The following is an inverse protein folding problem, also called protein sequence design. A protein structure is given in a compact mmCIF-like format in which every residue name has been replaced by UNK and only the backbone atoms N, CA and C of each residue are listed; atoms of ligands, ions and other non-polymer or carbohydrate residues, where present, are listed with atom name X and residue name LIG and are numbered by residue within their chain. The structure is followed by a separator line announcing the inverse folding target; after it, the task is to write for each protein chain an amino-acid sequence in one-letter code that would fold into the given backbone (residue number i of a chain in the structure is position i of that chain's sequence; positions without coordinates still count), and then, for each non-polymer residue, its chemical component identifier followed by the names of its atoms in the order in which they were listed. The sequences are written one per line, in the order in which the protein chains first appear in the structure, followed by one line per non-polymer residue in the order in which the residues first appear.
data_IF_796914575041
#
_entry.id   IF_796914575041
#
_cell.length_a   1.000
_cell.length_b   1.000
_cell.length_c   1.000
_cell.angle_alpha   90.00
_cell.angle_beta   90.00
_cell.angle_gamma   90.00
#
_symmetry.space_group_name_H-M   'P 1'
#
loop_
_entity.id
_entity.type
_entity.pdbx_description
1 polymer ?
#
# COMPACT_ATOMS: atom_id res chain seq x y z
N UNK A 1 17.25 15.60 -1.25
CA UNK A 1 16.62 14.40 -2.44
C UNK A 1 18.05 14.59 -3.15
N UNK A 2 18.69 13.36 -3.83
CA UNK A 2 19.48 13.52 -4.49
C UNK A 2 19.30 13.88 -5.76
N UNK A 3 20.18 14.22 -6.93
CA UNK A 3 19.99 14.68 -8.13
C UNK A 3 19.46 13.02 -9.00
N UNK A 4 19.76 11.77 -8.61
CA UNK A 4 19.80 10.38 -8.69
C UNK A 4 18.48 10.29 -9.03
N UNK A 5 17.61 10.77 -7.71
CA UNK A 5 16.13 9.80 -7.66
C UNK A 5 15.48 10.43 -8.65
N UNK A 6 15.76 11.93 -8.85
CA UNK A 6 15.14 12.76 -9.96
C UNK A 6 14.94 12.20 -10.90
N UNK A 7 16.25 11.95 -11.54
CA UNK A 7 16.67 11.09 -12.49
C UNK A 7 16.01 9.68 -13.18
N UNK A 8 15.84 8.92 -12.03
CA UNK A 8 14.92 7.64 -12.07
C UNK A 8 13.90 7.83 -11.98
N UNK A 9 12.84 8.85 -11.52
CA UNK A 9 10.94 9.34 -11.08
C UNK A 9 11.38 9.51 -13.08
N UNK A 10 11.86 10.50 -13.23
CA UNK A 10 11.84 11.20 -14.55
C UNK A 10 11.89 10.40 -15.75
N UNK A 11 12.41 9.12 -15.58
CA UNK A 11 12.68 8.14 -16.59
C UNK A 11 11.86 6.80 -16.50
N UNK A 12 10.90 6.89 -15.31
CA UNK A 12 9.80 5.95 -14.74
C UNK A 12 8.78 7.00 -15.44
N UNK A 13 8.35 8.13 -15.13
CA UNK A 13 7.50 8.97 -16.12
C UNK A 13 7.53 8.61 -17.49
N UNK A 14 8.91 8.67 -18.23
CA UNK A 14 8.73 8.71 -19.45
C UNK A 14 8.80 7.02 -19.50
N UNK A 15 8.66 6.49 -18.90
CA UNK A 15 8.18 5.09 -19.35
C UNK A 15 6.93 4.40 -19.39
N UNK A 16 6.30 5.49 -18.50
CA UNK A 16 4.86 5.44 -18.38
C UNK A 16 3.92 6.16 -19.37
N UNK A 17 4.54 7.49 -19.89
CA UNK A 17 3.72 8.20 -21.29
C UNK A 17 4.04 7.34 -22.29
N UNK A 18 5.08 6.50 -22.34
CA UNK A 18 5.69 5.48 -23.61
C UNK A 18 4.32 4.42 -23.79
N UNK A 19 4.30 4.02 -22.60
CA UNK A 19 3.28 2.81 -22.26
C UNK A 19 1.89 3.16 -22.63
N UNK A 20 1.70 4.47 -22.12
CA UNK A 20 0.38 4.64 -22.36
C UNK A 20 0.59 5.14 -23.66
N UNK A 21 1.52 6.07 -24.49
CA UNK A 21 1.24 5.61 -25.91
C UNK A 21 1.33 4.59 -26.80
N UNK A 22 1.72 3.82 -26.84
CA UNK A 22 1.88 2.31 -26.58
C UNK A 22 0.44 1.88 -26.41
N UNK A 23 -0.27 1.81 -25.78
CA UNK A 23 -1.35 1.58 -25.42
C UNK A 23 -2.73 2.33 -26.26
N UNK A 24 -2.22 3.37 -26.29
CA UNK A 24 -3.12 4.55 -27.31
C UNK A 24 -3.12 3.96 -28.97
N UNK A 25 -1.83 3.81 -29.22
CA UNK A 25 -1.54 3.10 -30.62
C UNK A 25 -2.00 2.25 -30.20
N UNK A 26 -2.40 1.15 -30.25
CA UNK A 26 -2.80 -0.21 -30.07
C UNK A 26 -4.58 -0.02 -30.04
N UNK A 27 -5.01 0.43 -29.28
CA UNK A 27 -6.43 0.86 -29.45
C UNK A 27 -7.01 1.34 -30.89
N UNK A 28 -6.16 2.96 -31.34
CA UNK A 28 -5.93 3.18 -32.41
C UNK A 28 -6.15 2.48 -33.79
N UNK A 29 -5.20 1.58 -33.50
CA UNK A 29 -5.14 0.51 -34.43
C UNK A 29 -6.13 -0.57 -34.98
N UNK A 30 -6.87 -1.12 -33.46
CA UNK A 30 -7.31 -2.22 -33.86
C UNK A 30 -8.87 -1.74 -33.66
N UNK A 31 -9.39 -0.93 -33.25
CA UNK A 31 -10.73 -0.27 -32.85
C UNK A 31 -11.37 0.85 -33.53
N UNK A 32 -10.28 1.97 -32.80
CA UNK A 32 -10.77 3.62 -33.60
C UNK A 32 -10.59 3.89 -34.36
N UNK A 33 -9.40 3.32 -35.27
CA UNK A 33 -9.42 3.71 -36.67
C UNK A 33 -9.69 3.05 -37.63
N UNK A 34 -11.06 1.79 -37.37
CA UNK A 34 -11.86 1.29 -37.76
C UNK A 34 -13.21 2.09 -37.70
N UNK A 35 -13.43 2.63 -36.31
CA UNK A 35 -14.54 3.11 -35.96
C UNK A 35 -15.29 5.07 -36.43
N UNK A 36 -13.55 5.08 -36.63
CA UNK A 36 -13.17 6.61 -37.31
C UNK A 36 -13.15 6.71 -38.98
N UNK A 37 -12.56 5.92 -39.32
CA UNK A 37 -12.45 5.55 -41.01
C UNK A 37 -13.62 5.44 -41.73
N UNK A 38 -13.89 6.46 -42.85
CA UNK A 38 -15.39 6.80 -43.04
C UNK A 38 -16.19 6.09 -43.90
N UNK A 39 -15.68 4.47 -43.28
CA UNK A 39 -16.50 3.47 -43.87
C UNK A 39 -17.18 2.56 -42.91
N UNK A 40 -17.83 3.63 -41.33
CA UNK A 40 -18.34 3.44 -40.90
C UNK A 40 -19.73 4.44 -40.46
N UNK A 41 -21.02 4.26 -41.23
CA UNK A 41 -21.91 5.02 -41.21
C UNK A 41 -22.12 5.40 -39.46
N UNK A 42 -20.99 5.83 -38.56
CA UNK A 42 -21.46 5.77 -37.22
C UNK A 42 -21.70 7.27 -37.14
N UNK A 43 -22.84 7.83 -36.76
CA UNK A 43 -23.03 9.37 -36.26
C UNK A 43 -22.16 9.88 -35.37
N UNK A 44 -21.99 11.02 -35.30
CA UNK A 44 -21.07 11.87 -34.54
C UNK A 44 -21.03 12.18 -33.22
N UNK A 45 -22.69 12.07 -32.52
CA UNK A 45 -23.00 11.32 -31.69
C UNK A 45 -22.84 10.35 -31.21
N UNK A 46 -22.79 9.51 -32.06
CA UNK A 46 -22.28 8.17 -31.25
C UNK A 46 -20.62 7.61 -31.34
N UNK A 47 -20.12 8.75 -31.95
CA UNK A 47 -18.74 8.89 -32.05
C UNK A 47 -18.30 9.48 -30.81
N UNK A 48 -18.75 10.53 -30.04
CA UNK A 48 -18.67 11.05 -28.89
C UNK A 48 -19.10 10.02 -27.68
N UNK A 49 -20.08 9.25 -27.61
CA UNK A 49 -20.33 7.88 -26.74
C UNK A 49 -18.89 7.09 -26.72
N UNK A 50 -18.42 6.78 -28.04
CA UNK A 50 -17.40 5.77 -28.01
C UNK A 50 -16.20 6.51 -27.07
N UNK A 51 -15.71 7.82 -27.70
CA UNK A 51 -14.51 8.69 -27.67
C UNK A 51 -14.80 8.57 -25.55
N UNK A 52 -16.04 9.16 -25.04
CA UNK A 52 -15.88 9.35 -23.95
C UNK A 52 -15.94 7.44 -23.11
N UNK A 53 -16.35 6.99 -23.70
CA UNK A 53 -16.58 5.60 -23.19
C UNK A 53 -14.86 5.08 -22.69
N UNK A 54 -14.28 5.38 -23.98
CA UNK A 54 -12.59 4.54 -24.08
C UNK A 54 -12.11 5.39 -22.77
N UNK A 55 -12.39 6.83 -22.83
CA UNK A 55 -11.38 8.07 -21.98
C UNK A 55 -11.50 7.47 -20.78
N UNK A 56 -12.52 7.20 -20.26
CA UNK A 56 -13.01 6.46 -19.37
C UNK A 56 -12.54 5.02 -18.48
N UNK A 57 -12.11 4.73 -19.43
CA UNK A 57 -11.92 3.01 -19.16
C UNK A 57 -10.19 2.98 -19.04
N UNK A 58 -9.72 4.05 -20.33
CA UNK A 58 -8.46 4.48 -19.93
C UNK A 58 -7.77 5.26 -18.66
N UNK A 59 -8.39 6.42 -18.44
CA UNK A 59 -8.48 6.47 -17.05
C UNK A 59 -8.64 5.61 -15.70
N UNK A 60 -9.08 5.03 -16.06
CA UNK A 60 -9.29 3.43 -15.01
C UNK A 60 -8.49 3.15 -14.86
N UNK A 61 -7.84 2.42 -16.02
CA UNK A 61 -6.74 1.30 -16.22
C UNK A 61 -5.33 2.13 -15.75
N UNK A 62 -5.20 3.25 -15.87
CA UNK A 62 -4.19 4.23 -15.35
C UNK A 62 -4.27 4.38 -14.53
N UNK A 63 -5.35 4.47 -13.55
CA UNK A 63 -5.28 5.01 -12.41
C UNK A 63 -5.25 3.74 -11.58
N UNK A 64 -5.41 2.28 -11.92
CA UNK A 64 -4.94 0.81 -11.11
C UNK A 64 -3.90 0.59 -11.28
N UNK A 65 -3.06 0.65 -12.90
CA UNK A 65 -1.37 0.85 -12.37
C UNK A 65 -0.79 1.78 -11.31
N UNK A 66 -1.31 3.17 -11.63
CA UNK A 66 -0.86 3.84 -10.64
C UNK A 66 -0.77 3.55 -8.91
N UNK A 67 -2.11 2.62 -8.84
CA UNK A 67 -2.05 2.17 -7.55
C UNK A 67 -1.09 1.17 -7.05
N UNK A 68 -1.18 0.06 -8.24
CA UNK A 68 -0.09 -1.00 -7.98
C UNK A 68 1.61 -0.83 -8.23
N UNK A 69 1.65 0.68 -8.51
CA UNK A 69 3.48 1.08 -8.58
C UNK A 69 4.09 1.78 -6.72
N UNK A 70 2.18 2.55 -6.24
CA UNK A 70 2.89 3.20 -5.49
C UNK A 70 2.82 2.22 -4.11
N UNK A 71 2.31 1.07 -4.48
CA UNK A 71 1.95 0.32 -3.14
C UNK A 71 3.54 -0.82 -3.34
N UNK A 72 3.85 -1.30 -4.41
CA UNK A 72 5.32 -2.00 -4.71
C UNK A 72 6.29 -1.28 -4.31
N UNK A 73 6.60 0.35 -4.43
CA UNK A 73 7.33 1.16 -4.21
C UNK A 73 7.57 1.47 -2.90
N UNK A 74 6.25 1.15 -1.87
CA UNK A 74 6.47 0.91 -0.35
C UNK A 74 6.91 -0.25 0.44
N UNK A 75 6.68 -1.04 -0.85
CA UNK A 75 7.38 -2.95 0.01
C UNK A 75 8.68 -2.48 -0.47
N UNK A 76 9.07 -2.23 -1.34
CA UNK A 76 10.59 -2.17 -1.72
C UNK A 76 11.56 -0.54 -0.89
N UNK A 77 11.04 0.19 -0.52
CA UNK A 77 11.64 1.18 0.28
C UNK A 77 11.65 0.50 2.20
N UNK A 78 10.88 -0.09 2.26
CA UNK A 78 10.53 -1.04 3.71
C UNK A 78 11.84 -2.12 3.61
N UNK A 79 11.66 -3.10 2.61
CA UNK A 79 12.91 -4.04 2.68
C UNK A 79 14.02 -3.29 2.89
N UNK A 80 14.14 -2.49 1.78
CA UNK A 80 15.98 -1.43 1.61
C UNK A 80 16.03 -1.18 3.22
N UNK A 81 14.99 -0.78 3.93
CA UNK A 81 15.24 -0.01 5.24
C UNK A 81 15.78 -1.24 6.32
N UNK A 82 15.01 -2.09 6.38
CA UNK A 82 15.38 -3.74 7.25
C UNK A 82 16.51 -3.78 6.74
N UNK A 83 17.00 -3.58 5.43
CA UNK A 83 18.31 -4.37 5.06
C UNK A 83 19.58 -3.47 5.48
N UNK A 84 19.69 -2.57 5.20
CA UNK A 84 20.58 -1.20 5.58
C UNK A 84 20.19 -1.74 6.95
N UNK A 85 19.09 -1.79 8.23
CA UNK A 85 19.58 -2.13 9.55
C UNK A 85 19.77 -3.11 10.11
N UNK A 86 20.32 -3.88 9.10
CA UNK A 86 21.03 -5.52 8.85
C UNK A 86 19.56 -6.43 9.88
N UNK A 87 18.03 -5.89 9.82
CA UNK A 87 17.39 -6.81 10.38
C UNK A 87 17.05 -7.74 9.43
N UNK A 88 16.70 -8.80 9.47
CA UNK A 88 16.71 -10.47 8.53
C UNK A 88 15.09 -10.59 9.04
N UNK A 89 14.86 -10.27 7.81
CA UNK A 89 13.38 -11.23 7.23
C UNK A 89 12.99 -12.66 7.78
N UNK A 90 12.33 -13.24 7.86
CA UNK A 90 11.79 -14.64 8.45
C UNK A 90 10.96 -14.80 7.40
N UNK A 91 10.59 -16.27 6.88
CA UNK A 91 9.61 -17.05 6.53
C UNK A 91 8.41 -16.54 6.96
N UNK A 92 7.37 -16.48 6.34
CA UNK A 92 5.83 -16.49 6.95
C UNK A 92 5.44 -18.10 7.10
N UNK A 93 4.33 -17.42 8.72
CA UNK A 93 3.93 -18.81 8.99
C UNK A 93 3.52 -19.65 8.62
N UNK A 94 3.80 -20.69 8.35
CA UNK A 94 3.15 -21.85 7.46
C UNK A 94 1.45 -21.76 7.85
N UNK A 95 0.55 -21.91 6.52
CA UNK A 95 -0.81 -21.86 6.93
C UNK A 95 -1.45 -20.69 7.08
N UNK A 96 -0.52 -19.44 7.84
CA UNK A 96 -1.25 -18.52 8.27
C UNK A 96 -1.68 -18.12 6.93
N UNK A 97 -3.53 -18.00 6.94
CA UNK A 97 -4.53 -17.06 6.04
C UNK A 97 -5.01 -16.39 7.18
N UNK A 98 -4.46 -15.22 6.93
CA UNK A 98 -5.34 -14.03 7.63
C UNK A 98 -5.86 -12.73 6.52
N UNK A 99 -6.65 -12.43 6.60
CA UNK A 99 -6.67 -11.44 5.22
C UNK A 99 -6.41 -9.85 5.66
N UNK A 100 -5.64 -10.15 6.61
CA UNK A 100 -4.22 -9.42 6.15
C UNK A 100 -2.91 -9.79 5.39
N UNK A 101 -3.09 -8.92 4.47
CA UNK A 101 -1.57 -8.92 3.61
C UNK A 101 -0.58 -8.27 4.55
N UNK A 102 0.56 -9.43 4.56
CA UNK A 102 1.73 -8.84 5.40
C UNK A 102 2.54 -9.13 4.09
N UNK A 103 3.80 -7.98 4.68
CA UNK A 103 4.39 -7.82 3.66
C UNK A 103 5.91 -8.82 3.61
N UNK A 104 6.24 -8.54 4.90
CA UNK A 104 7.66 -8.70 5.90
C UNK A 104 7.18 -9.47 7.27
N UNK A 105 8.01 -10.48 7.49
CA UNK A 105 8.08 -10.99 9.02
C UNK A 105 9.53 -10.86 9.18
N UNK A 106 9.39 -10.19 10.78
CA UNK A 106 10.29 -10.33 11.47
C UNK A 106 10.61 -11.72 12.66
N UNK A 107 11.90 -12.09 13.06
CA UNK A 107 11.92 -13.05 14.10
C UNK A 107 12.13 -12.30 15.13
N UNK A 108 11.18 -12.46 16.63
CA UNK A 108 11.68 -11.40 17.98
C UNK A 108 13.01 -12.77 18.55
N UNK A 109 13.31 -11.92 19.43
CA UNK A 109 14.73 -13.10 20.51
C UNK A 109 13.65 -14.45 21.26
N UNK A 110 12.28 -14.07 21.09
CA UNK A 110 11.24 -14.92 21.89
C UNK A 110 10.93 -16.32 21.07
N UNK A 111 11.47 -16.43 19.90
CA UNK A 111 11.06 -17.05 18.66
C UNK A 111 9.47 -16.75 18.17
N UNK A 112 9.29 -15.39 18.67
CA UNK A 112 7.35 -15.44 18.01
C UNK A 112 7.68 -13.88 16.81
N UNK A 113 6.76 -14.30 15.81
CA UNK A 113 7.04 -13.36 14.77
C UNK A 113 6.23 -11.67 14.93
N UNK A 114 6.82 -11.07 14.42
CA UNK A 114 6.00 -9.63 13.91
C UNK A 114 5.81 -9.75 12.34
N UNK A 115 4.83 -9.31 12.19
CA UNK A 115 4.14 -9.20 10.41
C UNK A 115 4.43 -7.58 10.32
N UNK A 116 5.07 -7.49 9.15
CA UNK A 116 4.96 -5.90 8.83
C UNK A 116 4.31 -5.74 7.52
N UNK A 117 3.46 -4.80 7.69
CA UNK A 117 2.04 -4.44 6.49
C UNK A 117 2.24 -3.10 6.11
N UNK A 118 2.52 -3.12 4.60
CA UNK A 118 3.16 -1.57 4.47
C UNK A 118 1.96 -1.01 3.49
N UNK A 119 0.89 -0.16 3.89
CA UNK A 119 0.36 0.19 2.86
C UNK A 119 -0.23 1.82 3.05
N UNK A 120 0.05 2.18 1.83
CA UNK A 120 -0.40 3.59 1.35
C UNK A 120 -1.76 4.14 2.68
N UNK A 121 -2.66 3.71 2.19
CA UNK A 121 -4.18 3.74 3.16
C UNK A 121 -5.00 2.33 3.29
N UNK A 122 -5.62 2.69 5.09
CA UNK A 122 -5.90 1.71 5.14
C UNK A 122 -7.99 1.38 4.52
N UNK A 123 -7.95 1.58 3.89
CA UNK A 123 -9.43 1.41 3.32
C UNK A 123 -9.98 0.37 3.83
N UNK A 124 -11.39 0.25 2.97
CA UNK A 124 -12.54 -0.87 3.50
C UNK A 124 -12.20 -2.23 3.84
N UNK A 125 -11.06 -2.60 3.52
CA UNK A 125 -10.45 -3.51 3.92
C UNK A 125 -10.45 -4.25 4.97
N UNK A 126 -10.02 -3.02 5.69
CA UNK A 126 -9.81 -3.59 7.46
C UNK A 126 -10.79 -4.07 8.19
N UNK A 127 -12.38 -4.08 7.59
CA UNK A 127 -12.84 -5.40 7.85
C UNK A 127 -12.40 -6.44 8.10
N UNK A 128 -12.34 -6.78 6.98
CA UNK A 128 -11.72 -8.41 6.72
C UNK A 128 -10.83 -8.47 7.48
N UNK A 129 -9.99 -7.56 8.34
CA UNK A 129 -8.79 -8.03 8.97
C UNK A 129 -9.32 -8.24 10.30
N UNK A 130 -10.69 -7.88 10.81
CA UNK A 130 -11.38 -8.71 12.31
C UNK A 130 -11.17 -10.03 11.90
N UNK A 131 -10.94 -10.76 11.20
CA UNK A 131 -10.35 -11.92 11.56
C UNK A 131 -8.87 -12.25 12.12
N UNK A 132 -7.81 -11.08 11.73
CA UNK A 132 -6.60 -11.44 13.11
C UNK A 132 -6.84 -11.15 13.87
N UNK A 133 -7.78 -11.74 14.49
CA UNK A 133 -7.96 -11.71 15.99
C UNK A 133 -6.57 -12.16 16.88
N UNK A 134 -6.27 -11.42 18.08
CA UNK A 134 -5.19 -11.63 19.11
C UNK A 134 -5.02 -13.50 19.38
N UNK A 135 -6.24 -14.39 19.16
CA UNK A 135 -6.42 -15.75 19.18
C UNK A 135 -5.45 -16.27 18.22
N UNK A 136 -5.92 -15.93 17.02
CA UNK A 136 -5.16 -16.58 15.51
C UNK A 136 -3.84 -15.67 15.68
N UNK A 137 -3.42 -14.35 16.16
CA UNK A 137 -1.99 -14.43 15.97
C UNK A 137 -1.42 -15.05 17.01
N UNK A 138 -1.75 -15.56 18.30
CA UNK A 138 -1.24 -16.34 19.36
C UNK A 138 -1.00 -17.73 18.76
N UNK A 139 -2.19 -18.56 17.71
CA UNK A 139 -1.77 -19.94 17.44
C UNK A 139 -0.81 -19.61 16.35
N UNK A 140 -0.27 -18.72 15.86
CA UNK A 140 0.95 -18.40 14.79
C UNK A 140 1.94 -17.71 15.68
N UNK A 141 2.15 -17.60 16.80
CA UNK A 141 3.30 -17.04 17.52
C UNK A 141 3.34 -15.29 16.75
N UNK A 142 2.36 -14.96 16.62
CA UNK A 142 2.44 -13.65 15.97
C UNK A 142 1.98 -12.71 17.09
N UNK A 143 3.68 -12.06 17.66
CA UNK A 143 3.34 -10.77 18.60
C UNK A 143 2.53 -9.73 18.52
N UNK A 144 2.58 -9.05 17.11
CA UNK A 144 2.17 -7.43 16.54
C UNK A 144 2.08 -7.79 15.17
N UNK A 145 1.67 -7.19 14.78
CA UNK A 145 1.29 -6.61 13.09
C UNK A 145 1.64 -5.18 13.28
N UNK A 146 2.42 -4.67 12.35
CA UNK A 146 3.08 -3.75 12.44
C UNK A 146 2.38 -2.87 11.19
N UNK A 147 2.01 -1.83 11.19
CA UNK A 147 1.28 -1.44 9.64
C UNK A 147 1.98 0.22 9.52
N UNK A 148 3.18 0.48 8.62
CA UNK A 148 3.50 1.61 8.15
C UNK A 148 2.46 2.54 7.10
N UNK A 149 2.09 3.28 7.77
CA UNK A 149 0.84 3.88 6.81
C UNK A 149 1.29 4.87 6.54
N UNK A 150 1.69 5.25 5.26
CA UNK A 150 1.93 7.07 4.52
C UNK A 150 1.15 8.04 4.40
N UNK A 151 -0.61 7.68 4.38
CA UNK A 151 -1.34 8.15 3.99
C UNK A 151 -2.32 8.28 4.86
N UNK A 152 -2.44 8.56 6.64
CA UNK A 152 -3.17 8.68 7.22
C UNK A 152 -4.81 9.49 7.63
N UNK A 153 -5.31 9.64 6.47
CA UNK A 153 -6.38 10.80 6.59
C UNK A 153 -7.73 9.53 6.70
N UNK A 154 -7.99 8.12 6.66
CA UNK A 154 -8.52 7.20 6.97
C UNK A 154 -8.58 6.65 7.46
N UNK A 155 -7.48 6.76 8.93
CA UNK A 155 -7.20 5.73 9.86
C UNK A 155 -8.59 6.44 11.10
N UNK A 156 -9.52 6.15 10.88
CA UNK A 156 -11.01 6.52 12.00
C UNK A 156 -10.32 5.77 13.77
N UNK A 157 -10.81 6.61 14.55
CA UNK A 157 -10.53 5.96 15.91
C UNK A 157 -11.34 4.29 16.20
N UNK A 158 -11.97 4.29 15.39
CA UNK A 158 -12.83 2.88 15.55
C UNK A 158 -11.83 2.03 14.90
N UNK A 159 -10.74 2.06 13.91
CA UNK A 159 -10.24 1.51 13.27
C UNK A 159 -8.86 1.05 14.36
N UNK A 160 -8.19 2.43 14.81
CA UNK A 160 -7.24 2.05 15.64
C UNK A 160 -7.72 1.31 16.86
N UNK A 161 -8.59 1.61 17.23
CA UNK A 161 -9.14 0.94 18.63
C UNK A 161 -9.46 -0.85 18.69
N UNK A 162 -9.89 -1.03 17.57
CA UNK A 162 -10.39 -2.38 16.79
C UNK A 162 -9.49 -3.19 16.83
N UNK A 163 -8.17 -2.64 15.93
CA UNK A 163 -7.06 -3.49 15.60
C UNK A 163 -6.31 -3.18 16.14
N UNK A 164 -6.06 -2.32 17.24
CA UNK A 164 -5.11 -1.94 18.22
C UNK A 164 -5.21 -2.98 19.77
N UNK A 165 -6.28 -2.94 19.69
CA UNK A 165 -6.85 -4.18 20.53
C UNK A 165 -6.67 -5.53 20.32
N UNK A 166 -6.11 -5.93 19.31
CA UNK A 166 -6.00 -6.77 18.40
C UNK A 166 -4.44 -6.98 18.01
N UNK A 167 -3.33 -6.32 18.99
CA UNK A 167 -1.60 -6.76 18.96
C UNK A 167 -1.82 -5.69 17.70
N UNK A 168 -2.49 -5.01 16.85
CA UNK A 168 -1.65 -4.03 15.67
C UNK A 168 -1.20 -2.63 16.10
N UNK A 169 0.15 -2.31 15.59
CA UNK A 169 0.45 -1.01 15.92
C UNK A 169 0.48 -0.47 14.76
N UNK A 170 0.35 1.04 14.53
CA UNK A 170 0.54 2.03 13.79
C UNK A 170 1.21 2.73 13.55
N UNK A 171 2.42 2.92 12.56
CA UNK A 171 3.27 3.54 12.20
C UNK A 171 3.01 4.75 10.98
N UNK A 172 2.91 5.95 11.95
CA UNK A 172 2.24 7.25 11.24
C UNK A 172 3.30 8.68 10.44
N UNK A 173 3.47 8.88 9.50
CA UNK A 173 4.36 10.12 9.51
C UNK A 173 4.54 11.55 10.72
N UNK A 174 5.53 11.24 11.34
CA UNK A 174 6.28 12.20 12.43
C UNK A 174 5.04 13.40 12.26
N UNK A 175 5.14 13.96 11.05
CA UNK A 175 4.29 15.36 11.01
C UNK A 175 2.97 15.64 11.00
N UNK A 176 2.23 14.16 10.70
CA UNK A 176 0.96 14.14 11.09
C UNK A 176 -0.01 14.50 12.21
N UNK A 177 -1.16 15.59 11.64
CA UNK A 177 -2.13 15.93 12.56
C UNK A 177 -2.85 14.65 13.28
N UNK A 178 -2.68 13.33 12.47
CA UNK A 178 -3.42 12.04 13.03
C UNK A 178 -3.10 11.95 14.43
N UNK A 179 -1.61 11.39 14.07
CA UNK A 179 -0.22 11.09 15.17
C UNK A 179 -0.36 11.99 15.96
N UNK A 180 -0.38 12.93 16.14
CA UNK A 180 -0.58 14.09 17.55
C UNK A 180 -1.88 13.95 18.00
N UNK A 181 -2.55 13.94 17.10
CA UNK A 181 -4.13 13.45 17.99
C UNK A 181 -4.23 12.11 18.42
N UNK A 182 -3.84 11.28 17.77
CA UNK A 182 -4.23 9.98 18.77
C UNK A 182 -3.01 9.86 19.93
N UNK A 183 -1.87 10.45 20.15
CA UNK A 183 -0.78 10.12 21.09
C UNK A 183 -1.17 10.63 22.44
N UNK A 184 -2.18 12.01 21.71
CA UNK A 184 -2.70 12.78 23.24
C UNK A 184 -4.00 11.92 23.56
N UNK A 185 -4.65 11.33 22.68
CA UNK A 185 -5.92 10.54 23.10
C UNK A 185 -5.29 9.49 24.04
N UNK A 186 -6.36 9.10 24.75
CA UNK A 186 -6.02 8.23 26.14
C UNK A 186 -6.10 6.64 25.92
N UNK A 187 -7.32 6.50 24.87
CA UNK A 187 -7.60 5.49 24.28
C UNK A 187 -6.95 5.14 22.79
N UNK A 188 -6.42 5.57 22.52
CA UNK A 188 -5.58 5.44 20.93
C UNK A 188 -3.98 5.23 21.31
N UNK A 189 -3.63 6.23 21.92
CA UNK A 189 -1.98 6.61 22.01
C UNK A 189 -0.78 5.59 22.41
N UNK A 190 -1.45 4.09 22.68
CA UNK A 190 -1.03 2.75 23.04
C UNK A 190 -0.66 1.85 21.38
N UNK A 191 -1.40 2.51 20.32
CA UNK A 191 -1.59 1.44 19.18
C UNK A 191 -0.76 2.25 18.25
N UNK A 192 -0.68 3.83 18.40
CA UNK A 192 -0.08 4.70 17.13
C UNK A 192 1.89 4.86 17.81
N UNK A 193 2.61 4.90 16.93
CA UNK A 193 3.96 5.20 16.83
C UNK A 193 4.08 6.35 15.69
N UNK A 194 5.29 6.95 16.07
CA UNK A 194 5.79 7.72 14.45
C UNK A 194 6.77 6.45 13.47
N UNK A 195 6.43 6.94 12.36
CA UNK A 195 7.35 5.79 11.57
C UNK A 195 8.95 6.15 11.83
N UNK A 196 9.35 7.17 12.29
CA UNK A 196 10.92 7.58 13.16
C UNK A 196 11.47 6.11 14.39
N UNK A 197 10.42 5.79 15.06
CA UNK A 197 10.55 4.83 16.02
C UNK A 197 10.15 3.20 15.39
N UNK A 198 10.21 3.40 14.27
CA UNK A 198 9.71 1.82 13.79
C UNK A 198 11.01 0.83 13.73
N UNK A 199 11.72 1.35 13.32
CA UNK A 199 13.05 0.41 13.40
C UNK A 199 13.66 0.11 14.65
N UNK A 200 13.23 1.41 15.82
CA UNK A 200 14.15 1.26 17.00
C UNK A 200 12.83 0.28 18.14
N UNK A 201 11.92 0.12 17.54
CA UNK A 201 10.70 -0.62 18.58
C UNK A 201 11.06 -2.34 17.56
N UNK A 202 11.17 -2.80 16.04
CA UNK A 202 11.61 -3.27 16.04
C UNK A 202 13.23 -4.43 16.56
N UNK A 203 13.65 -3.07 16.86
CA UNK A 203 15.38 -3.45 17.43
C UNK A 203 15.25 -3.86 18.38
N UNK A 204 14.39 -3.21 19.44
CA UNK A 204 13.89 -3.77 20.77
C UNK A 204 13.48 -5.30 21.16
N UNK A 205 12.47 -5.61 20.10
CA UNK A 205 12.48 -7.00 20.01
C UNK A 205 13.58 -8.10 19.28
N UNK A 206 14.03 -7.78 18.95
CA UNK A 206 14.71 -9.10 17.97
C UNK A 206 16.27 -8.77 19.11
N UNK A 207 16.47 -8.12 20.04
CA UNK A 207 17.89 -7.90 20.71
C UNK A 207 17.37 -8.85 21.70
#
# INVERSE_FOLDING_TARGET
MTNNSFLADKKKANTILRSEYKIKQKYKTIGLVKLLNKDLTVSDEDRDIVLSGFTQEFERRAGQKRKQRAGGSLEDVTDFILDYYNIKCAEAPVHFQADIEVDNWVKTKDSWLIGISCKRTLRERWKQVSSAESSILSKFKIKYIFHVVTYDEDLSDEKLTLLGGHRHIFYLPDNSRRLEYALNHIGLKDYVRPISEFINDIRKEIK
#
